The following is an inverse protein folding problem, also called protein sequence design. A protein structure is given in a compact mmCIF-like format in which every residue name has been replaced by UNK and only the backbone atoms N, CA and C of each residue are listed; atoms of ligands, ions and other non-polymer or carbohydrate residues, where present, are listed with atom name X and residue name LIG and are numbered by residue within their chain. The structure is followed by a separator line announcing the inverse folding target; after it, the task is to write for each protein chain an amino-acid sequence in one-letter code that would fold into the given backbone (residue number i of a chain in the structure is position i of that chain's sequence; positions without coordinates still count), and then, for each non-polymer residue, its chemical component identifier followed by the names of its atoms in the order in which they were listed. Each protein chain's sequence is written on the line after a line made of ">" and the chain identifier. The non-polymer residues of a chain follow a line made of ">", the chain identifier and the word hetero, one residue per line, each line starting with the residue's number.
data_IF_451177318502
#
_entry.id   IF_451177318502
#
_cell.length_a   1.000
_cell.length_b   1.000
_cell.length_c   1.000
_cell.angle_alpha   90.00
_cell.angle_beta   90.00
_cell.angle_gamma   90.00
#
_symmetry.space_group_name_H-M   'P 1'
#
loop_
_entity.id
_entity.type
_entity.pdbx_description
1 polymer ?
#
# COMPACT_ATOMS: atom_id res chain seq x y z
N UNK A 1 18.35 19.81 -29.49
CA UNK A 1 17.19 19.21 -28.29
C UNK A 1 17.67 17.49 -28.40
N UNK A 2 17.93 17.65 -27.09
CA UNK A 2 18.83 15.70 -26.69
C UNK A 2 17.54 15.07 -26.54
N UNK A 3 17.05 14.27 -27.30
CA UNK A 3 16.08 13.08 -26.77
C UNK A 3 16.25 12.89 -25.53
N UNK A 4 14.90 12.51 -24.56
CA UNK A 4 15.30 12.35 -23.44
C UNK A 4 15.11 11.02 -22.82
N UNK A 5 16.31 10.22 -23.06
CA UNK A 5 16.46 8.76 -23.46
C UNK A 5 17.23 8.55 -22.24
N UNK A 6 16.93 8.12 -20.89
CA UNK A 6 17.95 7.49 -20.03
C UNK A 6 18.41 5.62 -19.99
N UNK A 7 19.82 5.86 -20.14
CA UNK A 7 19.89 4.35 -20.21
C UNK A 7 19.84 3.76 -19.44
N UNK A 8 20.12 2.56 -19.86
CA UNK A 8 20.20 0.98 -18.91
C UNK A 8 20.89 1.48 -17.80
N UNK A 9 21.97 2.04 -17.35
CA UNK A 9 22.63 2.19 -16.23
C UNK A 9 22.18 3.04 -15.85
N UNK A 10 21.62 4.31 -16.24
CA UNK A 10 21.29 5.27 -15.64
C UNK A 10 20.15 5.40 -14.50
N UNK A 11 18.99 4.37 -15.33
CA UNK A 11 17.66 3.87 -14.78
C UNK A 11 18.30 2.72 -13.66
N UNK A 12 19.33 2.08 -13.91
CA UNK A 12 19.81 0.62 -12.94
C UNK A 12 20.18 2.01 -11.36
N UNK A 13 21.27 2.67 -11.67
CA UNK A 13 21.42 3.84 -10.93
C UNK A 13 20.48 4.48 -9.68
N UNK A 14 19.60 4.49 -10.66
CA UNK A 14 17.93 5.37 -9.81
C UNK A 14 17.78 4.41 -8.81
N UNK A 15 18.05 5.46 -7.24
CA UNK A 15 17.57 4.44 -6.08
C UNK A 15 16.13 4.23 -6.01
N UNK A 16 15.26 3.10 -6.16
CA UNK A 16 14.04 3.08 -6.33
C UNK A 16 13.11 2.80 -5.03
N UNK A 17 12.58 3.59 -4.13
CA UNK A 17 11.78 3.53 -2.94
C UNK A 17 10.20 2.41 -3.35
N UNK A 18 10.21 1.39 -2.66
CA UNK A 18 8.83 0.21 -2.17
C UNK A 18 7.95 1.23 -2.01
N UNK A 19 6.70 0.90 -2.76
CA UNK A 19 5.36 1.54 -2.68
C UNK A 19 4.75 0.36 -2.22
N UNK A 20 4.06 0.21 -0.93
CA UNK A 20 4.10 -0.93 -0.31
C UNK A 20 2.46 -0.44 0.40
N UNK A 21 1.00 -0.95 0.48
CA UNK A 21 0.16 -1.25 1.75
C UNK A 21 0.31 -2.55 2.26
N UNK A 22 -0.01 -2.58 3.52
CA UNK A 22 0.25 -3.75 4.39
C UNK A 22 -1.36 -3.54 4.84
N UNK A 23 -2.02 -4.98 5.03
CA UNK A 23 -3.27 -5.32 5.45
C UNK A 23 -3.11 -6.32 6.09
N UNK A 24 -4.09 -6.25 7.17
CA UNK A 24 -4.29 -7.56 7.79
C UNK A 24 -5.40 -7.49 8.76
N UNK A 25 -6.35 -8.25 9.72
CA UNK A 25 -7.42 -8.04 10.72
C UNK A 25 -7.18 -6.95 11.69
N UNK A 26 -7.74 -6.38 12.30
CA UNK A 26 -7.54 -5.35 13.48
C UNK A 26 -7.01 -6.47 14.71
N UNK A 27 -5.73 -5.18 14.95
CA UNK A 27 -4.53 -6.39 16.30
C UNK A 27 -3.98 -7.17 16.07
N UNK A 28 -3.68 -7.73 14.70
CA UNK A 28 -3.17 -8.60 14.27
C UNK A 28 -1.49 -8.02 14.29
N UNK A 29 -1.01 -7.06 14.66
CA UNK A 29 0.43 -5.96 14.34
C UNK A 29 0.74 -5.52 13.47
N UNK A 30 -0.09 -4.86 12.78
CA UNK A 30 0.22 -4.32 11.55
C UNK A 30 1.33 -2.89 11.64
N UNK A 31 0.87 -1.47 13.06
CA UNK A 31 1.48 -1.05 12.96
C UNK A 31 2.59 -1.37 14.01
N UNK A 32 2.70 -1.89 14.49
CA UNK A 32 3.94 -3.08 15.13
C UNK A 32 5.35 -3.38 14.20
N UNK A 33 4.94 -2.78 13.23
CA UNK A 33 6.20 -3.16 11.79
C UNK A 33 6.63 -1.92 11.54
N UNK A 34 6.32 -0.99 12.54
CA UNK A 34 7.31 0.28 12.94
C UNK A 34 8.64 -0.17 13.10
N UNK A 35 8.57 -0.87 14.19
CA UNK A 35 9.78 -1.82 15.47
C UNK A 35 10.45 -2.10 14.25
N UNK A 36 10.31 -2.97 13.34
CA UNK A 36 11.18 -3.48 12.30
C UNK A 36 11.74 -2.40 11.27
N UNK A 37 11.66 -1.31 11.68
CA UNK A 37 12.44 0.23 10.63
C UNK A 37 13.67 1.07 11.29
N UNK A 38 14.53 1.65 10.75
CA UNK A 38 14.98 2.54 10.96
C UNK A 38 14.60 3.82 11.94
N UNK A 39 14.50 4.19 12.87
CA UNK A 39 13.67 5.00 13.53
C UNK A 39 14.16 6.46 12.86
N UNK A 40 15.30 6.62 13.31
CA UNK A 40 15.96 7.57 12.95
C UNK A 40 16.07 7.87 10.79
N UNK A 41 15.50 6.77 10.27
CA UNK A 41 15.24 6.83 8.55
C UNK A 41 14.05 7.10 8.30
N UNK A 42 12.72 6.70 9.32
CA UNK A 42 11.16 6.82 8.80
C UNK A 42 11.21 7.75 9.71
N UNK A 43 9.56 8.56 8.38
CA UNK A 43 8.51 9.24 9.43
C UNK A 43 7.55 8.49 9.61
N UNK A 44 6.83 8.76 10.95
CA UNK A 44 5.80 8.01 11.33
C UNK A 44 4.44 9.04 10.95
N UNK A 45 3.48 8.58 9.88
CA UNK A 45 2.32 9.43 9.61
C UNK A 45 1.22 8.68 9.96
N UNK A 46 1.30 9.17 11.65
CA UNK A 46 -0.13 8.55 12.22
C UNK A 46 -1.83 9.31 11.90
N UNK A 47 -2.27 8.55 11.34
CA UNK A 47 -3.62 9.46 11.45
C UNK A 47 -4.44 8.30 12.43
N UNK A 48 -4.28 7.52 13.08
CA UNK A 48 -4.82 6.32 13.73
C UNK A 48 -4.37 6.67 15.11
N UNK A 49 -3.50 7.87 15.39
CA UNK A 49 -3.59 7.89 17.32
C UNK A 49 -3.42 6.46 17.84
N UNK A 50 -1.91 5.71 17.02
CA UNK A 50 -1.82 4.54 17.95
C UNK A 50 -0.91 4.46 18.58
N UNK A 51 -0.97 5.36 18.94
CA UNK A 51 0.21 5.88 20.69
C UNK A 51 0.54 4.43 21.71
N UNK A 52 -0.34 3.13 21.60
CA UNK A 52 -0.18 2.05 22.24
C UNK A 52 0.64 1.23 21.69
N UNK A 53 0.46 1.20 20.50
CA UNK A 53 0.98 -0.04 19.79
C UNK A 53 2.54 0.13 19.11
N UNK A 54 3.07 1.55 19.43
CA UNK A 54 4.58 2.25 19.48
C UNK A 54 5.09 3.39 20.57
N UNK A 55 4.49 2.77 21.79
CA UNK A 55 4.72 3.37 22.73
C UNK A 55 6.44 3.39 23.29
N UNK A 56 7.18 4.27 23.05
CA UNK A 56 8.61 3.90 23.38
C UNK A 56 8.88 3.91 22.08
N UNK A 57 8.42 4.35 20.96
CA UNK A 57 9.37 4.52 18.95
C UNK A 57 10.31 5.82 19.27
N UNK A 58 11.11 5.69 18.66
CA UNK A 58 12.17 6.79 18.68
C UNK A 58 11.79 7.67 17.51
N UNK A 59 11.20 6.53 16.62
CA UNK A 59 10.75 7.79 14.84
C UNK A 59 10.45 8.78 15.06
N UNK A 60 10.13 10.18 14.29
CA UNK A 60 9.69 10.99 14.52
C UNK A 60 8.24 10.99 13.73
N UNK A 61 6.93 11.64 14.19
CA UNK A 61 5.74 11.50 13.78
C UNK A 61 5.68 12.92 13.49
N UNK A 62 4.63 12.19 12.60
CA UNK A 62 3.73 13.47 11.91
C UNK A 62 2.24 13.30 11.96
N UNK A 63 1.54 13.69 12.54
CA UNK A 63 -0.26 13.64 13.34
C UNK A 63 -1.42 14.46 12.47
N UNK A 64 -1.13 14.64 11.31
CA UNK A 64 -2.27 14.98 10.52
C UNK A 64 -3.93 15.21 11.00
N UNK A 65 -4.52 15.97 11.04
CA UNK A 65 -5.89 15.97 11.70
C UNK A 65 -7.09 16.31 10.57
N UNK A 66 -6.69 17.08 9.35
CA UNK A 66 -7.41 17.23 8.60
C UNK A 66 -6.99 16.63 7.19
N UNK A 67 -7.96 16.70 5.87
CA UNK A 67 -7.71 16.55 4.82
C UNK A 67 -6.73 17.27 3.98
N UNK A 68 -6.65 18.44 4.47
CA UNK A 68 -5.74 19.57 3.98
C UNK A 68 -4.21 19.23 4.29
N UNK A 69 -3.97 18.78 5.27
CA UNK A 69 -2.80 18.39 6.42
C UNK A 69 -2.45 17.49 5.63
N UNK A 70 -3.18 16.27 5.39
CA UNK A 70 -3.21 15.26 4.75
C UNK A 70 -2.09 15.63 3.13
N UNK A 71 -2.95 16.44 2.45
CA UNK A 71 -2.47 16.91 1.04
C UNK A 71 -1.38 17.79 1.92
N UNK A 72 -1.17 18.59 2.55
CA UNK A 72 0.16 19.23 2.21
C UNK A 72 1.63 18.66 2.98
N UNK A 73 1.28 17.30 4.00
CA UNK A 73 2.11 16.68 4.26
C UNK A 73 2.63 15.91 2.75
N UNK A 74 1.44 15.59 2.23
CA UNK A 74 2.18 14.40 0.76
C UNK A 74 2.62 15.55 -0.21
N UNK A 75 2.59 16.59 -0.58
CA UNK A 75 2.90 17.80 -1.41
C UNK A 75 4.39 17.95 -0.89
N UNK A 76 4.60 17.92 0.59
CA UNK A 76 6.16 18.25 1.28
C UNK A 76 6.84 16.81 0.76
N UNK A 77 6.06 15.94 0.97
CA UNK A 77 7.19 14.64 0.91
C UNK A 77 7.44 14.72 -0.68
N UNK A 78 6.47 14.45 -1.00
CA UNK A 78 6.44 14.34 -2.99
C UNK A 78 7.35 15.03 -3.28
N UNK A 79 7.14 16.67 -3.40
CA UNK A 79 7.59 17.58 -3.87
C UNK A 79 6.50 17.78 -4.86
N UNK A 80 6.73 19.09 -5.82
CA UNK A 80 5.63 19.64 -6.57
C UNK A 80 5.54 18.92 -7.84
N UNK A 81 4.18 18.50 -8.19
CA UNK A 81 4.15 17.72 -9.53
C UNK A 81 3.83 18.92 -10.90
N UNK A 82 4.87 18.84 -11.72
CA UNK A 82 5.25 20.25 -12.93
C UNK A 82 4.26 19.71 -13.94
N UNK A 83 3.06 19.08 -13.83
CA UNK A 83 2.02 18.99 -14.85
C UNK A 83 1.02 19.87 -14.27
N UNK A 84 0.67 19.82 -12.97
CA UNK A 84 -0.44 20.62 -12.52
C UNK A 84 -0.39 21.80 -12.31
N UNK A 85 -1.50 22.74 -12.69
CA UNK A 85 -1.74 24.10 -12.62
C UNK A 85 -1.73 24.67 -11.47
N UNK A 86 -1.63 25.77 -11.19
CA UNK A 86 -1.44 26.69 -9.26
C UNK A 86 -2.13 26.08 -8.54
N UNK A 87 -3.49 26.24 -9.09
CA UNK A 87 -4.68 26.12 -8.51
C UNK A 87 -5.05 24.64 -8.07
N UNK A 88 -4.28 23.81 -8.31
CA UNK A 88 -4.63 22.23 -8.61
C UNK A 88 -4.02 21.92 -6.71
N UNK A 89 -3.80 20.97 -6.50
CA UNK A 89 -3.71 20.23 -5.46
C UNK A 89 -2.44 19.55 -5.81
N UNK A 90 -0.91 19.81 -5.15
CA UNK A 90 0.30 19.25 -5.17
C UNK A 90 0.90 20.31 -6.33
N UNK A 91 0.48 21.50 -6.77
CA UNK A 91 0.71 22.29 -8.05
C UNK A 91 2.30 22.72 -7.13
N UNK A 92 3.13 23.63 -8.04
CA UNK A 92 4.10 24.12 -7.50
C UNK A 92 3.70 24.99 -6.40
N UNK A 93 3.00 26.01 -6.82
CA UNK A 93 2.26 26.68 -5.85
C UNK A 93 1.73 26.27 -4.43
N UNK A 94 1.11 24.92 -4.63
CA UNK A 94 0.86 24.71 -3.42
C UNK A 94 2.04 24.04 -2.35
N UNK A 95 2.91 23.46 -3.01
CA UNK A 95 4.08 23.09 -2.66
C UNK A 95 5.10 24.28 -1.88
N UNK A 96 4.71 25.66 -2.90
CA UNK A 96 5.43 26.67 -1.93
C UNK A 96 4.99 27.43 -0.56
N UNK A 97 3.58 27.33 -1.27
CA UNK A 97 2.76 28.08 -0.02
C UNK A 97 3.33 26.41 1.52
N UNK A 98 3.35 25.76 1.12
CA UNK A 98 3.91 24.75 2.71
C UNK A 98 5.20 24.68 2.80
N UNK A 99 5.69 24.74 2.00
CA UNK A 99 7.12 25.13 2.49
C UNK A 99 7.46 26.39 3.48
N UNK A 100 6.77 26.94 3.01
CA UNK A 100 6.36 28.45 4.06
C UNK A 100 6.24 28.64 5.57
N UNK A 101 4.97 27.30 5.05
CA UNK A 101 4.63 26.86 6.14
C UNK A 101 5.22 25.83 7.34
N UNK A 102 6.15 25.25 6.73
CA UNK A 102 6.45 23.77 7.77
C UNK A 102 8.37 23.90 7.22
N UNK A 103 8.49 24.58 6.41
CA UNK A 103 10.00 24.94 6.34
C UNK A 103 10.82 24.58 5.29
N UNK A 104 12.00 24.04 5.28
CA UNK A 104 12.94 23.89 4.23
C UNK A 104 12.66 22.42 3.32
N UNK A 105 12.21 21.70 2.66
CA UNK A 105 11.92 20.42 1.95
C UNK A 105 13.38 19.59 2.55
N UNK A 106 14.12 19.79 2.56
CA UNK A 106 15.86 19.00 3.15
C UNK A 106 15.49 18.89 4.40
N UNK A 107 14.34 19.17 4.90
CA UNK A 107 14.27 18.45 6.62
C UNK A 107 13.46 17.14 5.99
N UNK A 108 13.01 16.49 4.89
CA UNK A 108 12.76 15.50 4.46
C UNK A 108 13.47 14.34 4.42
N UNK A 109 15.30 15.18 3.78
CA UNK A 109 16.00 13.96 3.48
C UNK A 109 16.57 12.70 4.10
N UNK A 110 16.63 13.22 5.17
CA UNK A 110 16.91 12.18 6.51
C UNK A 110 16.06 10.85 6.18
N UNK A 111 15.03 10.93 5.88
CA UNK A 111 13.95 10.12 6.04
C UNK A 111 13.60 9.33 4.20
N UNK A 112 14.44 7.84 4.47
CA UNK A 112 14.04 6.65 3.37
C UNK A 112 12.96 6.25 3.17
N UNK A 113 11.84 6.47 4.32
CA UNK A 113 11.02 5.80 4.39
C UNK A 113 9.88 6.49 5.15
N UNK A 114 8.25 6.18 4.46
CA UNK A 114 7.04 7.17 5.17
C UNK A 114 6.06 5.90 5.59
N UNK A 115 5.82 5.68 6.51
CA UNK A 115 4.76 4.74 6.97
C UNK A 115 3.58 5.21 7.55
N UNK A 116 2.20 4.86 6.78
CA UNK A 116 1.40 6.08 6.66
C UNK A 116 0.23 4.92 7.55
N UNK A 117 -0.04 5.31 8.92
CA UNK A 117 -0.95 4.68 9.34
C UNK A 117 -2.25 4.75 10.21
N UNK A 118 -3.58 5.20 9.40
CA UNK A 118 -3.76 4.59 8.35
C UNK A 118 -4.67 4.82 7.19
N UNK A 119 -4.44 4.33 6.01
CA UNK A 119 -5.66 4.77 5.09
C UNK A 119 -7.21 4.80 5.02
N UNK A 120 -7.61 3.96 5.87
CA UNK A 120 -8.65 3.98 6.73
C UNK A 120 -8.95 4.84 6.93
N UNK A 121 -8.58 5.78 8.12
CA UNK A 121 -8.74 7.20 8.54
C UNK A 121 -7.93 8.60 7.61
N UNK A 122 -7.63 8.20 6.81
CA UNK A 122 -7.30 9.44 6.06
C UNK A 122 -8.36 9.49 4.77
N UNK A 123 -9.05 8.16 4.56
CA UNK A 123 -10.30 7.74 3.66
C UNK A 123 -11.53 8.64 4.28
N UNK A 124 -11.93 8.40 5.53
CA UNK A 124 -12.77 9.07 6.77
C UNK A 124 -12.20 10.63 6.32
N UNK A 125 -11.17 10.89 6.74
CA UNK A 125 -10.77 12.69 6.98
C UNK A 125 -11.14 13.12 5.64
N UNK A 126 -10.92 12.46 4.07
CA UNK A 126 -11.27 12.67 2.85
C UNK A 126 -12.86 13.09 2.71
N UNK A 127 -13.33 11.74 2.57
CA UNK A 127 -14.73 12.04 2.91
C UNK A 127 -15.90 12.91 4.06
N UNK A 128 -15.16 13.38 5.11
CA UNK A 128 -15.67 14.55 5.65
C UNK A 128 -15.41 15.89 5.13
N UNK A 129 -14.27 16.10 4.42
CA UNK A 129 -13.55 17.46 3.86
C UNK A 129 -14.91 17.31 2.43
N UNK A 130 -14.61 16.24 1.77
CA UNK A 130 -15.73 16.12 0.22
C UNK A 130 -17.07 16.35 0.87
N UNK A 131 -17.68 15.94 1.92
CA UNK A 131 -19.10 16.45 2.12
C UNK A 131 -19.40 17.68 2.76
N UNK A 132 -18.69 18.85 2.50
CA UNK A 132 -18.05 20.31 2.73
C UNK A 132 -18.18 20.93 1.31
N UNK A 133 -17.90 19.89 0.33
CA UNK A 133 -17.48 20.78 -0.96
C UNK A 133 -18.58 20.67 -2.05
N UNK A 134 -18.72 22.25 -2.79
CA UNK A 134 -19.74 22.28 -3.84
C UNK A 134 -20.10 20.97 -4.45
N UNK A 135 -19.18 20.16 -4.70
CA UNK A 135 -19.92 18.62 -5.64
C UNK A 135 -20.58 17.44 -5.05
N UNK A 136 -20.97 17.84 -3.37
CA UNK A 136 -21.39 17.42 -2.45
C UNK A 136 -22.80 17.82 -2.43
N UNK A 137 -23.03 18.98 -3.00
CA UNK A 137 -24.75 19.39 -3.21
C UNK A 137 -25.08 19.58 -4.60
N UNK A 138 -26.57 19.09 -4.59
CA UNK A 138 -27.42 19.06 -5.90
C UNK A 138 -27.71 20.60 -6.46
N UNK A 139 -27.31 21.12 -7.52
CA UNK A 139 -26.85 21.88 -8.19
C UNK A 139 -28.80 22.65 -8.36
N UNK A 140 -29.72 21.72 -8.57
CA UNK A 140 -30.85 21.89 -8.58
C UNK A 140 -31.59 22.34 -7.64
N UNK A 141 -31.51 21.92 -6.23
CA UNK A 141 -32.26 21.49 -4.97
C UNK A 141 -31.47 22.22 -3.66
N UNK A 142 -30.13 22.61 -3.78
CA UNK A 142 -29.11 23.05 -2.86
C UNK A 142 -29.14 21.67 -1.56
N UNK A 143 -29.67 20.86 -2.23
CA UNK A 143 -29.37 19.97 -1.15
C UNK A 143 -27.92 18.64 -1.10
N UNK A 144 -28.08 17.89 0.35
CA UNK A 144 -26.89 16.79 0.36
C UNK A 144 -26.86 16.27 -0.69
N UNK A 145 -25.51 15.87 -1.62
CA UNK A 145 -25.96 14.25 -3.19
C UNK A 145 -24.76 13.38 -2.22
N UNK A 146 -24.63 12.70 -1.73
CA UNK A 146 -23.91 11.96 -1.37
C UNK A 146 -22.90 11.06 -2.72
N UNK A 147 -23.81 10.86 -3.68
CA UNK A 147 -23.23 10.26 -4.97
C UNK A 147 -22.21 11.15 -5.02
N UNK A 148 -21.87 13.01 -5.73
CA UNK A 148 -21.06 13.40 -5.75
C UNK A 148 -20.06 13.48 -4.55
N UNK A 149 -20.27 13.41 -3.29
CA UNK A 149 -19.17 12.85 -2.29
C UNK A 149 -18.62 12.31 -2.36
N UNK A 150 -18.98 11.15 -2.54
CA UNK A 150 -18.45 9.74 -2.73
C UNK A 150 -17.44 9.73 -3.99
N UNK A 151 -18.30 10.22 -5.27
CA UNK A 151 -17.51 10.74 -6.34
C UNK A 151 -15.99 11.22 -6.26
N UNK A 152 -16.25 12.64 -5.79
CA UNK A 152 -14.93 13.63 -5.15
C UNK A 152 -14.18 12.67 -4.61
N UNK A 153 -14.65 12.26 -2.92
CA UNK A 153 -14.06 11.34 -2.40
C UNK A 153 -12.83 10.52 -3.04
N UNK A 154 -12.76 9.55 -4.02
CA UNK A 154 -12.61 8.89 -5.03
C UNK A 154 -11.91 9.76 -5.90
N UNK A 155 -11.72 11.06 -6.25
CA UNK A 155 -10.92 11.74 -7.18
C UNK A 155 -9.83 11.85 -5.73
N UNK A 156 -9.96 12.35 -5.39
CA UNK A 156 -9.02 13.32 -4.36
C UNK A 156 -8.27 11.95 -3.58
N UNK A 157 -8.73 10.73 -3.17
CA UNK A 157 -7.95 9.62 -2.44
C UNK A 157 -6.85 9.07 -3.51
N UNK A 158 -7.43 8.96 -4.82
CA UNK A 158 -6.43 8.63 -5.72
C UNK A 158 -5.92 9.49 -6.29
N UNK A 159 -5.86 10.88 -5.83
CA UNK A 159 -4.57 11.95 -6.61
C UNK A 159 -3.70 12.07 -5.56
N UNK A 160 -4.30 11.79 -3.90
CA UNK A 160 -3.57 11.34 -3.07
C UNK A 160 -2.01 10.21 -2.88
N UNK A 161 -3.17 9.22 -3.19
CA UNK A 161 -1.83 8.06 -2.96
C UNK A 161 -1.05 7.62 -4.32
N UNK A 162 -1.38 8.25 -5.48
CA UNK A 162 -0.31 8.48 -6.63
C UNK A 162 0.61 9.86 -6.36
N UNK A 163 0.15 10.75 -5.93
CA UNK A 163 1.33 11.49 -5.22
C UNK A 163 2.34 11.44 -4.80
N UNK A 164 1.42 10.65 -3.61
CA UNK A 164 3.06 9.67 -2.83
C UNK A 164 3.26 8.69 -3.53
N UNK A 165 3.02 7.90 -4.37
CA UNK A 165 3.34 6.40 -5.01
C UNK A 165 4.31 7.28 -6.35
N UNK A 166 4.44 8.73 -6.58
CA UNK A 166 5.27 9.22 -7.38
C UNK A 166 6.98 9.64 -6.56
N UNK A 167 6.67 9.87 -5.45
CA UNK A 167 7.92 9.77 -4.45
C UNK A 167 9.06 9.09 -4.53
N UNK A 168 9.50 8.34 -5.80
CA UNK A 168 10.34 8.02 -6.21
C UNK A 168 12.03 7.54 -5.29
N UNK A 169 12.27 8.24 -4.55
CA UNK A 169 13.12 8.37 -3.38
C UNK A 169 13.00 7.12 -2.56
N UNK A 170 11.43 8.08 -1.90
CA UNK A 170 10.94 7.23 -0.72
C UNK A 170 10.23 5.53 -1.00
N UNK A 171 10.57 5.22 0.25
CA UNK A 171 9.59 3.77 0.25
C UNK A 171 8.68 4.47 0.92
N UNK A 172 6.89 4.20 0.77
CA UNK A 172 5.75 4.56 1.32
C UNK A 172 5.05 3.37 1.60
N UNK A 173 5.10 3.02 2.32
CA UNK A 173 3.64 1.94 3.06
C UNK A 173 2.66 2.49 3.46
N UNK A 174 1.44 1.84 3.05
CA UNK A 174 0.11 2.52 3.37
C UNK A 174 -0.10 1.12 4.37
N UNK A 175 -0.69 1.76 5.49
CA UNK A 175 -1.60 0.35 6.47
C UNK A 175 -2.49 0.33 6.55
N UNK A 176 -3.90 -0.66 6.25
CA UNK A 176 -5.16 -0.47 6.22
C UNK A 176 -5.45 -1.99 6.72
N UNK A 177 -6.75 -1.69 7.36
CA UNK A 177 -7.99 -3.03 8.21
C UNK A 177 -8.35 -3.63 6.51
N UNK A 178 -7.82 -5.23 6.85
CA UNK A 178 -8.39 -5.52 6.32
C UNK A 178 -9.80 -6.83 6.26
N UNK A 179 -11.02 -6.04 6.13
CA UNK A 179 -12.36 -7.15 6.73
C UNK A 179 -12.46 -8.47 5.83
N UNK A 180 -12.92 -9.16 6.63
CA UNK A 180 -12.99 -10.53 6.88
C UNK A 180 -14.69 -10.58 6.52
N UNK A 181 -15.64 -11.31 4.96
CA UNK A 181 -16.69 -11.77 5.23
C UNK A 181 -16.90 -13.30 4.45
N UNK A 182 -17.95 -13.34 4.46
CA UNK A 182 -18.37 -14.68 3.58
C UNK A 182 -19.64 -14.30 2.70
N UNK A 183 -19.47 -14.93 1.60
CA UNK A 183 -20.16 -14.68 0.52
C UNK A 183 -21.68 -15.36 0.65
N UNK A 184 -22.66 -15.73 -0.40
CA UNK A 184 -23.89 -16.66 -0.43
C UNK A 184 -23.18 -18.25 -0.36
N UNK A 185 -22.16 -18.45 -0.77
CA UNK A 185 -21.59 -19.56 -1.25
C UNK A 185 -20.66 -20.59 -0.05
N UNK A 186 -20.30 -19.57 0.87
CA UNK A 186 -19.50 -19.03 2.33
C UNK A 186 -17.73 -19.56 2.28
N UNK A 187 -18.03 -18.40 1.34
CA UNK A 187 -16.80 -18.35 0.59
C UNK A 187 -15.66 -16.88 1.41
N UNK A 188 -14.92 -17.32 1.80
CA UNK A 188 -14.20 -16.11 2.60
C UNK A 188 -13.92 -14.84 1.10
N UNK A 189 -14.65 -13.30 1.75
CA UNK A 189 -14.42 -12.37 0.50
C UNK A 189 -13.36 -11.24 1.60
N UNK A 190 -12.40 -10.68 1.10
CA UNK A 190 -11.54 -10.11 1.64
C UNK A 190 -12.06 -8.61 0.88
N UNK A 191 -12.26 -7.44 2.24
CA UNK A 191 -11.21 -6.41 1.55
C UNK A 191 -10.95 -5.63 2.24
N UNK A 192 -10.51 -4.21 1.65
CA UNK A 192 -10.02 -3.35 2.29
C UNK A 192 -11.42 -2.39 3.13
N UNK A 193 -10.77 -1.94 4.37
CA UNK A 193 -11.70 -0.90 5.55
C UNK A 193 -11.72 0.26 4.86
N UNK A 194 -12.28 0.64 3.39
CA UNK A 194 -12.14 2.00 3.34
C UNK A 194 -13.17 2.70 2.63
N UNK A 195 -13.45 3.82 3.28
CA UNK A 195 -14.87 4.61 2.89
C UNK A 195 -14.92 4.82 1.11
N UNK A 196 -16.16 4.48 0.73
CA UNK A 196 -16.10 4.34 -0.77
C UNK A 196 -14.97 3.42 -1.66
N UNK A 197 -15.86 2.66 -2.81
CA UNK A 197 -15.40 1.17 -3.44
C UNK A 197 -14.61 1.70 -4.34
N UNK A 198 -14.11 2.89 -4.55
CA UNK A 198 -12.96 3.40 -5.98
C UNK A 198 -11.87 2.90 -5.77
N UNK A 199 -11.44 3.50 -4.12
CA UNK A 199 -10.06 4.02 -3.51
C UNK A 199 -9.69 2.21 -3.30
N UNK A 200 -10.44 1.29 -2.61
CA UNK A 200 -10.00 0.12 -2.52
C UNK A 200 -9.48 -0.26 -3.48
N UNK A 201 -10.54 -0.59 -5.32
CA UNK A 201 -10.83 -1.09 -6.27
C UNK A 201 -9.51 -1.01 -7.06
N UNK A 202 -9.02 0.61 -7.18
CA UNK A 202 -7.81 0.71 -7.72
C UNK A 202 -6.47 1.09 -6.43
N UNK A 203 -6.40 0.46 -5.72
CA UNK A 203 -5.21 1.23 -4.79
C UNK A 203 -3.89 0.06 -4.76
N UNK A 204 -4.62 -1.49 -5.21
CA UNK A 204 -3.51 -2.53 -6.00
C UNK A 204 -2.65 -2.14 -7.34
N UNK A 205 -3.57 -1.11 -8.13
CA UNK A 205 -3.37 -0.51 -9.20
C UNK A 205 -2.15 0.14 -9.14
N UNK A 206 -2.34 1.14 -7.98
CA UNK A 206 -1.05 2.42 -7.46
C UNK A 206 -0.23 1.72 -7.18
N UNK A 207 -0.42 0.78 -5.72
CA UNK A 207 0.77 0.73 -5.43
C UNK A 207 1.85 -0.47 -6.15
N UNK A 208 3.12 -1.00 -5.75
CA UNK A 208 4.18 -1.96 -6.37
C UNK A 208 3.88 -3.18 -5.28
N UNK A 209 3.56 -3.01 -4.03
CA UNK A 209 3.56 -4.22 -3.34
C UNK A 209 2.06 -3.90 -2.28
N UNK A 210 1.44 -5.45 -2.36
CA UNK A 210 0.13 -5.76 -1.31
C UNK A 210 0.39 -6.92 -0.71
N UNK A 211 0.69 -6.35 0.53
CA UNK A 211 0.72 -7.48 1.67
C UNK A 211 0.08 -7.78 2.39
N UNK A 212 -0.09 -8.59 2.73
CA UNK A 212 -1.20 -9.06 4.00
C UNK A 212 -0.44 -9.90 4.78
N UNK A 213 -0.69 -9.74 6.22
CA UNK A 213 -0.08 -9.93 7.26
C UNK A 213 -1.29 -10.38 8.26
N UNK A 214 -1.14 -11.54 8.29
CA UNK A 214 -2.11 -12.78 8.56
C UNK A 214 -1.15 -13.70 9.40
N UNK A 215 -2.25 -13.93 10.25
CA UNK A 215 -2.31 -16.12 11.01
C UNK A 215 -2.29 -17.03 10.51
N UNK A 216 -1.31 -17.59 10.04
CA UNK A 216 -0.81 -19.18 9.25
C UNK A 216 -0.76 -19.91 10.01
N UNK A 217 -1.51 -21.25 9.82
CA UNK A 217 -1.11 -22.69 10.81
C UNK A 217 0.47 -23.25 10.48
N UNK A 218 1.01 -23.75 10.66
CA UNK A 218 2.38 -24.41 10.71
C UNK A 218 1.44 -25.88 10.68
N UNK A 219 3.13 -26.96 10.30
CA UNK A 219 3.09 -28.44 9.91
C UNK A 219 2.73 -28.82 11.49
N UNK A 220 3.33 -28.32 12.49
CA UNK A 220 3.29 -28.89 13.89
C UNK A 220 1.78 -28.42 14.50
N UNK A 221 0.77 -27.76 13.88
CA UNK A 221 -0.19 -27.45 14.16
C UNK A 221 -0.37 -26.11 15.12
N UNK A 222 0.61 -25.12 15.14
CA UNK A 222 0.97 -24.23 15.64
C UNK A 222 0.74 -22.68 14.49
N UNK A 223 -0.06 -21.64 15.33
CA UNK A 223 -0.58 -20.38 14.38
C UNK A 223 0.91 -19.43 14.60
N UNK A 224 1.15 -19.17 13.62
CA UNK A 224 2.46 -17.97 13.62
C UNK A 224 1.94 -16.83 12.36
N UNK A 225 2.22 -15.68 12.81
CA UNK A 225 2.18 -14.34 12.19
C UNK A 225 3.38 -14.49 10.71
N UNK A 226 2.42 -13.60 9.99
CA UNK A 226 3.48 -14.32 8.80
C UNK A 226 2.65 -13.18 7.66
N UNK A 227 3.82 -12.87 6.75
CA UNK A 227 3.22 -11.98 5.16
C UNK A 227 2.91 -12.88 4.29
N UNK A 228 1.55 -12.68 3.52
CA UNK A 228 1.49 -13.54 2.13
C UNK A 228 1.52 -12.05 1.37
N UNK A 229 2.75 -12.61 0.32
CA UNK A 229 3.26 -11.77 -0.45
C UNK A 229 2.58 -11.77 -2.50
N UNK A 230 2.11 -13.25 -2.56
CA UNK A 230 1.46 -13.84 -3.74
C UNK A 230 0.00 -13.67 -4.37
N UNK A 231 -0.39 -12.95 -5.33
CA UNK A 231 -1.44 -13.25 -5.84
C UNK A 231 -2.96 -14.17 -5.70
N UNK A 232 -1.67 -15.36 -6.14
CA UNK A 232 -1.76 -17.04 -6.32
C UNK A 232 -1.10 -17.21 -4.75
N UNK A 233 -2.08 -17.40 -4.12
CA UNK A 233 -2.20 -17.86 -2.24
C UNK A 233 -3.36 -19.17 -2.24
N UNK A 234 -3.02 -20.12 -1.11
CA UNK A 234 -3.85 -20.72 -0.60
C UNK A 234 -5.01 -20.56 0.27
N UNK A 235 -4.80 -19.20 0.84
CA UNK A 235 -5.96 -18.36 1.85
C UNK A 235 -6.85 -18.14 1.30
N UNK A 236 -6.48 -17.40 -0.42
CA UNK A 236 -7.25 -15.94 -0.82
C UNK A 236 -7.11 -14.98 -0.42
N UNK A 237 -6.18 -14.67 0.45
CA UNK A 237 -5.79 -13.48 1.08
C UNK A 237 -5.67 -11.96 -0.34
N UNK A 238 -6.17 -10.61 -0.27
CA UNK A 238 -5.36 -9.71 -1.29
C UNK A 238 -3.72 -9.58 -1.20
N UNK A 239 -2.87 -10.38 -2.31
CA UNK A 239 -1.50 -10.29 -2.52
C UNK A 239 -1.22 -9.74 -3.73
N UNK A 240 -0.16 -9.10 -3.67
CA UNK A 240 0.35 -8.80 -5.01
C UNK A 240 2.12 -8.57 -4.62
N UNK A 241 3.35 -9.07 -5.50
CA UNK A 241 4.63 -8.81 -5.53
C UNK A 241 4.70 -8.18 -6.91
N UNK A 242 5.29 -7.09 -7.16
CA UNK A 242 5.65 -6.62 -8.82
C UNK A 242 7.29 -6.54 -8.60
N UNK A 243 7.59 -6.77 -7.55
CA UNK A 243 9.18 -6.89 -7.52
C UNK A 243 9.66 -8.32 -7.90
N UNK A 244 8.81 -9.11 -7.86
CA UNK A 244 9.16 -10.50 -8.14
C UNK A 244 10.03 -11.31 -7.70
N UNK A 245 10.55 -10.59 -6.48
CA UNK A 245 11.41 -11.32 -5.25
C UNK A 245 10.82 -12.15 -4.23
N UNK A 246 9.81 -11.69 -3.87
CA UNK A 246 9.36 -12.41 -2.59
C UNK A 246 8.39 -13.58 -2.77
N UNK A 247 8.60 -14.57 -1.84
CA UNK A 247 8.36 -15.40 -1.43
C UNK A 247 6.66 -16.06 -1.12
N UNK A 248 6.15 -16.91 -1.46
CA UNK A 248 4.33 -16.62 -1.24
C UNK A 248 3.75 -15.90 0.27
N UNK A 249 5.25 -16.77 1.41
CA UNK A 249 5.16 -16.69 2.71
C UNK A 249 6.62 -16.07 3.50
N UNK A 250 6.11 -14.67 3.64
CA UNK A 250 7.56 -14.26 4.55
C UNK A 250 7.42 -13.96 6.00
N UNK A 251 8.58 -14.04 6.24
CA UNK A 251 8.72 -13.23 7.94
C UNK A 251 8.08 -12.27 8.21
N UNK A 252 7.12 -12.02 9.01
CA UNK A 252 6.59 -10.59 9.55
C UNK A 252 7.30 -9.22 9.80
N UNK A 253 8.44 -9.06 9.40
CA UNK A 253 9.28 -8.18 9.22
C UNK A 253 9.43 -7.36 8.01
N UNK A 254 9.06 -6.39 8.13
CA UNK A 254 8.43 -5.01 7.18
C UNK A 254 10.28 -4.33 6.23
N UNK A 255 11.00 -4.32 7.47
CA UNK A 255 12.54 -3.76 6.90
C UNK A 255 13.18 -4.96 6.35
N UNK A 256 13.03 -5.99 6.74
CA UNK A 256 13.91 -7.04 6.37
C UNK A 256 13.17 -7.36 4.46
N UNK A 257 11.64 -7.23 4.37
CA UNK A 257 10.83 -7.07 3.72
C UNK A 257 11.59 -6.35 1.81
N UNK A 258 11.36 -5.09 2.41
CA UNK A 258 11.93 -3.72 2.21
C UNK A 258 13.62 -4.47 1.43
N UNK A 259 14.25 -4.43 2.13
CA UNK A 259 15.78 -5.10 1.62
C UNK A 259 15.87 -6.39 0.71
N UNK A 260 14.72 -7.01 0.66
CA UNK A 260 14.81 -8.46 0.14
C UNK A 260 14.15 -7.74 -1.67
N UNK A 261 13.54 -6.86 -1.64
CA UNK A 261 12.37 -6.26 -2.76
C UNK A 261 13.23 -5.24 -3.28
N UNK A 262 14.19 -4.33 -2.46
CA UNK A 262 15.56 -3.50 -2.90
C UNK A 262 16.69 -4.39 -3.44
N UNK A 263 17.05 -5.87 -3.11
CA UNK A 263 18.20 -6.53 -3.33
C UNK A 263 18.05 -6.79 -4.53
N UNK A 264 19.17 -8.00 -5.49
CA UNK A 264 19.39 -8.31 -6.43
C UNK A 264 18.39 -9.48 -7.02
N UNK A 265 17.64 -9.06 -7.86
CA UNK A 265 16.84 -9.89 -8.59
C UNK A 265 17.33 -11.51 -9.33
N UNK A 266 16.86 -12.09 -8.64
CA UNK A 266 17.06 -13.24 -9.45
C UNK A 266 17.21 -13.06 -10.93
N UNK A 267 17.82 -13.98 -12.01
CA UNK A 267 17.28 -14.21 -13.33
C UNK A 267 16.13 -13.92 -13.73
N UNK A 268 15.89 -13.52 -14.71
CA UNK A 268 13.92 -13.72 -15.22
C UNK A 268 14.00 -15.06 -15.31
N UNK A 269 14.52 -15.78 -16.17
CA UNK A 269 14.18 -17.25 -16.28
C UNK A 269 14.00 -18.12 -15.09
N UNK A 270 14.79 -17.31 -14.16
CA UNK A 270 14.65 -18.50 -12.92
C UNK A 270 12.94 -17.61 -12.23
N UNK A 271 12.29 -17.07 -12.63
CA UNK A 271 11.13 -16.34 -11.86
C UNK A 271 10.02 -16.08 -12.80
N UNK A 272 9.99 -16.49 -14.06
CA UNK A 272 9.51 -16.64 -15.02
C UNK A 272 9.26 -17.65 -15.61
N UNK A 273 8.03 -18.61 -15.43
CA UNK A 273 7.78 -19.69 -15.96
C UNK A 273 6.40 -18.95 -16.81
N UNK A 274 7.03 -19.91 -18.37
CA UNK A 274 6.04 -19.45 -19.42
C UNK A 274 5.14 -20.49 -19.76
N UNK A 275 5.41 -21.77 -19.40
CA UNK A 275 4.97 -23.16 -19.51
C UNK A 275 3.85 -23.19 -18.41
N UNK A 276 2.84 -23.94 -19.06
CA UNK A 276 1.54 -24.33 -18.46
C UNK A 276 2.26 -25.62 -17.53
N UNK A 277 2.46 -25.85 -16.63
CA UNK A 277 2.70 -26.88 -15.50
C UNK A 277 2.08 -28.17 -16.17
N UNK A 278 2.93 -29.50 -16.70
CA UNK A 278 2.31 -30.38 -17.53
C UNK A 278 1.31 -31.19 -16.26
N UNK A 279 0.23 -31.30 -16.51
CA UNK A 279 -0.72 -32.18 -15.82
C UNK A 279 -0.17 -33.33 -15.08
N UNK A 280 0.29 -33.43 -13.78
CA UNK A 280 0.16 -34.55 -12.98
C UNK A 280 -0.18 -35.78 -13.61
N UNK A 281 0.67 -37.43 -14.29
CA UNK A 281 -0.42 -37.58 -14.74
C UNK A 281 -0.44 -38.77 -13.30
N UNK A 282 -1.69 -38.59 -12.90
CA UNK A 282 -2.67 -39.45 -11.88
C UNK A 282 -2.31 -40.74 -12.10
N UNK A 283 -1.03 -41.21 -11.43
CA UNK A 283 -0.94 -43.20 -11.23
C UNK A 283 -1.90 -43.46 -10.98
N UNK A 284 -3.08 -43.52 -11.48
CA UNK A 284 -3.97 -44.93 -11.21
C UNK A 284 -3.29 -46.04 -10.54
N UNK A 285 -3.22 -46.51 -9.50
CA UNK A 285 -3.12 -47.84 -9.00
C UNK A 285 -3.74 -49.03 -10.03
N UNK A 286 -2.96 -49.74 -10.67
CA UNK A 286 -3.42 -50.86 -11.49
C UNK A 286 -4.19 -51.46 -10.51
N UNK A 287 -5.30 -52.08 -10.12
CA UNK A 287 -6.15 -53.45 -9.72
C UNK A 287 -5.50 -54.48 -10.24
N UNK A 288 -4.74 -55.49 -9.89
CA UNK A 288 -4.28 -56.77 -9.55
C UNK A 288 -5.97 -57.41 -9.41
N UNK A 289 -6.71 -57.80 -10.20
CA UNK A 289 -7.17 -58.66 -10.51
C UNK A 289 -6.57 -59.72 -10.62
N UNK A 290 -6.24 -60.93 -9.58
CA UNK A 290 -5.85 -62.16 -9.42
C UNK A 290 -6.52 -63.13 -10.19
N UNK A 291 -6.83 -63.63 -11.31
CA UNK A 291 -7.11 -64.94 -11.94
C UNK A 291 -6.63 -66.07 -10.91
N UNK A 292 -7.64 -66.49 -10.66
CA UNK A 292 -7.98 -68.17 -10.21
C UNK A 292 -9.29 -69.00 -10.74
N UNK A 293 -8.86 -69.89 -11.42
CA UNK A 293 -9.58 -70.86 -12.52
C UNK A 293 -10.88 -71.29 -11.65
#
# INVERSE_FOLDING_TARGET
>A
MNLPIITADQRLAERRGVKGVLVGKSGIGKTSQLWTLKPAATLFFDLEAGDLAVEGWAGDTVRPRTWQECRDFAVFIGGPNPALRNEQPYSHAHFDAVCESFGEPSAMDKYDTVFVDSITVAGRLCLQWCKGQPQAFSEKTGKPDSRGAYGLMGQEMIGWLTHLQHTRRKNVWFVGILNEALDDFNRRVFSLQIDGSKTGLELPGIVDEVVTLAEIKGDDGASYRAFVCHTLNAWGYPAKDRSGRLDTVEEPNLGRLMEKIAGPARPAPERLDFARPSAISIVTPESNLTQES
#
